data_IF_739109561691
#
_entry.id   IF_739109561691
#
_cell.length_a   1.000
_cell.length_b   1.000
_cell.length_c   1.000
_cell.angle_alpha   90.00
_cell.angle_beta   90.00
_cell.angle_gamma   90.00
#
_symmetry.space_group_name_H-M   'P 1'
#
loop_
_entity.id
_entity.type
_entity.pdbx_description
1 polymer ?
#
# COMPACT_ATOMS: atom_id res chain seq x y z
N UNK A 1 1.77 10.25 28.75
CA UNK A 1 1.54 9.35 28.52
C UNK A 1 0.26 9.06 27.33
N UNK A 2 0.47 9.83 25.72
CA UNK A 2 -0.80 9.91 24.93
C UNK A 2 0.06 9.53 23.98
N UNK A 3 -0.72 8.37 23.77
CA UNK A 3 -1.09 7.93 21.74
C UNK A 3 -1.56 9.25 21.23
N UNK A 4 -0.94 9.79 19.99
CA UNK A 4 -1.66 10.01 19.44
C UNK A 4 -2.99 9.63 18.83
N UNK A 5 -4.13 10.49 19.42
CA UNK A 5 -5.48 9.40 19.63
C UNK A 5 -5.94 8.46 18.50
N UNK A 6 -5.84 6.95 19.49
CA UNK A 6 -6.48 5.92 19.21
C UNK A 6 -6.09 5.77 17.89
N UNK A 7 -5.04 5.11 17.46
CA UNK A 7 -4.65 3.54 17.06
C UNK A 7 -5.69 2.74 17.88
N UNK A 8 -6.98 2.64 18.36
CA UNK A 8 -7.47 1.47 18.44
C UNK A 8 -7.70 0.73 17.60
N UNK A 9 -7.19 0.27 16.95
CA UNK A 9 -7.25 -1.08 16.08
C UNK A 9 -8.82 -1.14 16.76
N UNK A 10 -9.90 -0.63 15.55
CA UNK A 10 -11.19 -1.05 15.95
C UNK A 10 -12.11 -2.47 15.48
N UNK A 11 -12.00 -2.87 16.77
CA UNK A 11 -12.74 -4.12 17.73
C UNK A 11 -14.08 -3.29 16.82
N UNK A 12 -14.18 -3.55 15.24
CA UNK A 12 -15.34 -3.17 14.29
C UNK A 12 -16.34 -5.21 14.83
N UNK A 13 -17.03 -4.57 15.77
CA UNK A 13 -18.28 -5.21 15.62
C UNK A 13 -18.81 -5.92 14.68
N UNK A 14 -18.63 -7.41 14.61
CA UNK A 14 -18.63 -8.46 13.43
C UNK A 14 -20.35 -7.69 13.25
N UNK A 15 -20.22 -7.19 11.60
CA UNK A 15 -21.43 -7.30 10.71
C UNK A 15 -21.05 -6.67 9.19
N UNK A 16 -20.69 -7.23 8.77
CA UNK A 16 -21.23 -6.67 7.15
C UNK A 16 -20.22 -5.77 6.52
N UNK A 17 -18.98 -6.41 5.87
CA UNK A 17 -18.92 -6.40 4.19
C UNK A 17 -17.22 -6.71 3.95
N UNK A 18 -17.30 -7.76 3.60
CA UNK A 18 -15.51 -8.61 3.19
C UNK A 18 -15.82 -7.77 1.44
N UNK A 19 -15.14 -6.59 1.46
CA UNK A 19 -14.53 -6.13 0.08
C UNK A 19 -12.59 -5.79 0.46
N UNK A 20 -12.43 -5.28 1.18
CA UNK A 20 -11.13 -4.72 1.43
C UNK A 20 -9.75 -5.81 1.88
N UNK A 21 -9.83 -6.83 1.81
CA UNK A 21 -8.45 -7.81 1.67
C UNK A 21 -8.52 -8.98 0.81
N UNK A 22 -9.58 -8.84 -0.26
CA UNK A 22 -9.74 -10.44 -0.86
C UNK A 22 -9.29 -10.41 -2.14
N UNK A 23 -8.47 -9.83 -3.04
CA UNK A 23 -7.85 -9.70 -4.19
C UNK A 23 -7.11 -10.16 -4.83
N UNK A 24 -6.64 -11.66 -4.70
CA UNK A 24 -5.79 -12.35 -5.21
C UNK A 24 -6.10 -12.81 -6.70
N UNK A 25 -7.50 -12.41 -7.00
CA UNK A 25 -7.82 -13.19 -8.48
C UNK A 25 -7.15 -12.43 -9.65
N UNK A 26 -6.41 -11.26 -9.13
CA UNK A 26 -5.57 -10.21 -10.60
C UNK A 26 -4.70 -10.45 -10.26
N UNK A 27 -3.78 -11.61 -9.60
CA UNK A 27 -2.37 -11.41 -9.87
C UNK A 27 -2.10 -12.66 -11.18
N UNK A 28 -1.50 -11.59 -12.02
CA UNK A 28 -1.07 -12.10 -13.10
C UNK A 28 -0.03 -13.42 -12.76
N UNK A 29 -0.05 -14.30 -13.44
CA UNK A 29 0.55 -16.04 -13.01
C UNK A 29 2.33 -15.60 -13.71
N UNK A 30 2.25 -14.47 -14.55
CA UNK A 30 3.26 -14.18 -15.39
C UNK A 30 4.22 -13.10 -14.37
N UNK A 31 5.53 -13.40 -15.00
CA UNK A 31 6.92 -12.82 -14.22
C UNK A 31 6.32 -11.08 -15.08
N UNK A 32 6.22 -9.87 -13.91
CA UNK A 32 5.43 -8.76 -14.95
C UNK A 32 7.11 -8.27 -15.36
N UNK A 33 6.97 -7.44 -16.23
CA UNK A 33 8.36 -6.55 -16.74
C UNK A 33 8.84 -6.13 -15.74
N UNK A 34 10.05 -5.75 -15.98
CA UNK A 34 10.67 -4.62 -15.20
C UNK A 34 10.00 -3.41 -14.95
N UNK A 35 10.06 -2.50 -13.42
CA UNK A 35 9.54 -1.35 -13.94
C UNK A 35 10.64 -0.45 -15.08
N UNK A 36 10.21 0.66 -15.59
CA UNK A 36 10.85 1.47 -16.56
C UNK A 36 12.16 2.02 -15.30
N UNK A 37 13.21 2.80 -15.83
CA UNK A 37 13.98 3.22 -14.76
C UNK A 37 13.58 4.28 -14.22
N UNK A 38 13.52 4.21 -12.81
CA UNK A 38 12.86 5.38 -12.07
C UNK A 38 13.76 6.80 -12.38
N UNK A 39 13.81 7.60 -13.31
CA UNK A 39 14.37 8.75 -13.21
C UNK A 39 13.85 9.24 -12.01
N UNK A 40 15.73 9.42 -11.18
CA UNK A 40 15.61 9.77 -9.85
C UNK A 40 15.31 10.96 -9.79
N UNK A 41 13.68 10.95 -9.43
CA UNK A 41 12.97 12.30 -9.00
C UNK A 41 13.31 12.89 -7.46
N UNK A 42 14.11 13.88 -7.19
CA UNK A 42 14.78 14.27 -5.81
C UNK A 42 13.88 13.88 -5.06
N UNK A 43 14.23 12.97 -4.07
CA UNK A 43 13.88 12.31 -2.87
C UNK A 43 12.82 13.06 -1.50
N UNK A 44 11.99 14.18 -1.83
CA UNK A 44 12.21 15.01 -1.21
C UNK A 44 10.70 15.87 -1.37
N UNK A 45 9.44 15.26 -2.41
CA UNK A 45 8.65 15.85 -2.90
C UNK A 45 7.48 15.31 -1.66
N UNK A 46 6.96 16.74 -1.02
CA UNK A 46 5.75 16.44 0.04
C UNK A 46 4.87 15.87 -0.45
N UNK A 47 3.98 15.16 -0.21
CA UNK A 47 2.45 14.40 -0.47
C UNK A 47 2.00 14.90 -1.34
N UNK A 48 1.54 16.08 -1.40
CA UNK A 48 0.70 16.79 -2.20
C UNK A 48 1.41 16.99 -3.32
N UNK A 49 2.64 17.22 -3.73
CA UNK A 49 3.04 17.26 -5.05
C UNK A 49 3.75 15.44 -5.27
N UNK A 50 3.67 14.71 -4.49
CA UNK A 50 4.19 13.66 -5.43
C UNK A 50 2.54 12.76 -5.71
N UNK A 51 1.53 12.92 -5.41
CA UNK A 51 0.32 12.54 -5.85
C UNK A 51 -0.39 13.57 -6.67
N UNK A 52 -0.31 14.92 -7.03
CA UNK A 52 -0.28 15.69 -8.31
C UNK A 52 -0.83 15.14 -9.59
N UNK A 53 0.02 14.03 -9.85
CA UNK A 53 -0.30 13.39 -11.39
C UNK A 53 -1.69 12.54 -11.64
N UNK A 54 -2.05 12.17 -10.02
CA UNK A 54 -2.53 11.47 -10.05
C UNK A 54 -4.47 12.24 -9.52
N UNK A 55 -4.33 13.49 -9.17
CA UNK A 55 -5.50 14.10 -8.74
C UNK A 55 -6.72 13.89 -9.54
N UNK A 56 -6.37 13.92 -11.01
CA UNK A 56 -7.57 13.82 -12.50
C UNK A 56 -7.60 11.67 -12.18
N UNK A 57 -7.06 11.03 -11.59
CA UNK A 57 -7.36 9.40 -11.92
C UNK A 57 -8.32 9.43 -10.59
N UNK A 58 -7.65 9.73 -9.35
CA UNK A 58 -8.98 9.50 -8.41
C UNK A 58 -9.70 10.34 -7.75
N UNK A 59 -11.10 10.18 -7.89
CA UNK A 59 -12.10 10.95 -7.32
C UNK A 59 -11.71 11.69 -5.97
N UNK A 60 -11.79 12.87 -5.20
CA UNK A 60 -11.69 13.28 -4.19
C UNK A 60 -10.68 13.31 -3.34
N UNK A 61 -9.16 13.03 -3.91
CA UNK A 61 -8.01 12.43 -3.53
C UNK A 61 -7.55 13.38 -2.94
N UNK A 62 -7.56 14.93 -3.46
CA UNK A 62 -7.21 15.68 -2.94
C UNK A 62 -7.63 16.41 -1.43
N UNK A 63 -9.18 15.84 -1.36
CA UNK A 63 -9.42 16.15 0.18
C UNK A 63 -8.85 15.41 1.23
N UNK A 64 -8.93 13.93 0.55
CA UNK A 64 -7.82 12.68 1.15
C UNK A 64 -6.72 13.40 1.73
N UNK A 65 -5.72 13.35 1.06
CA UNK A 65 -4.17 14.25 1.14
C UNK A 65 -4.78 14.72 2.43
N UNK A 66 -5.21 16.10 2.60
CA UNK A 66 -5.39 16.60 3.21
C UNK A 66 -5.93 16.53 4.48
N UNK A 67 -6.77 15.59 4.50
CA UNK A 67 -7.01 14.62 5.59
C UNK A 67 -6.23 14.07 6.08
N UNK A 68 -5.38 13.51 5.46
CA UNK A 68 -4.70 12.34 6.04
C UNK A 68 -3.08 12.93 6.88
N UNK A 69 -2.79 14.31 5.90
CA UNK A 69 -1.75 15.49 6.57
C UNK A 69 -2.32 16.07 7.62
N UNK A 70 -3.38 16.53 8.26
CA UNK A 70 -4.04 16.92 9.38
C UNK A 70 -4.01 15.64 10.66
N UNK A 71 -4.47 14.69 10.02
CA UNK A 71 -4.28 13.38 10.87
C UNK A 71 -2.41 13.03 11.45
N UNK A 72 -1.50 12.76 10.59
CA UNK A 72 -0.76 12.62 10.41
C UNK A 72 0.29 14.12 10.86
N UNK A 73 -0.17 15.01 11.51
CA UNK A 73 0.87 16.22 12.40
C UNK A 73 1.76 16.05 13.32
N UNK A 74 2.05 14.35 14.16
CA UNK A 74 2.63 13.97 15.04
C UNK A 74 2.91 13.34 14.79
N UNK A 75 4.04 12.95 14.15
CA UNK A 75 4.57 11.66 13.34
C UNK A 75 5.60 10.98 14.40
N UNK A 76 5.54 9.56 14.37
CA UNK A 76 6.54 9.10 15.29
C UNK A 76 7.49 7.99 14.22
N UNK A 77 8.73 7.30 15.38
CA UNK A 77 9.28 6.45 14.27
C UNK A 77 10.05 7.43 13.35
N UNK A 78 10.78 8.44 13.70
CA UNK A 78 11.57 9.40 12.31
C UNK A 78 11.04 9.82 11.42
N UNK A 79 9.34 9.38 11.40
CA UNK A 79 8.86 9.47 9.58
C UNK A 79 8.77 11.06 10.10
N UNK A 80 8.52 11.83 8.69
CA UNK A 80 8.02 13.33 8.17
C UNK A 80 6.40 13.08 7.98
N UNK A 81 6.28 14.38 8.45
CA UNK A 81 4.52 14.08 8.32
C UNK A 81 4.12 13.65 6.82
N UNK A 82 4.80 13.98 5.92
CA UNK A 82 4.60 13.77 4.62
C UNK A 82 4.53 11.46 4.32
N UNK A 83 5.65 11.11 5.17
CA UNK A 83 5.84 10.03 5.16
C UNK A 83 4.68 8.92 5.51
N UNK A 84 4.23 9.77 7.00
CA UNK A 84 3.12 8.87 8.05
C UNK A 84 2.23 9.21 6.78
N UNK A 85 1.76 10.44 6.40
CA UNK A 85 0.56 10.55 5.76
C UNK A 85 0.73 9.71 4.63
N UNK A 86 1.68 9.61 3.63
CA UNK A 86 1.96 8.51 2.62
C UNK A 86 0.82 7.48 3.13
N UNK A 87 1.80 6.82 4.54
CA UNK A 87 0.96 5.65 4.81
C UNK A 87 -0.04 5.40 5.46
N UNK A 88 -0.77 6.71 6.07
CA UNK A 88 -2.19 6.83 6.21
C UNK A 88 -3.24 6.33 5.06
N UNK A 89 -2.62 7.18 3.89
CA UNK A 89 -3.50 7.69 2.72
C UNK A 89 -3.98 6.24 2.00
N UNK A 90 -2.86 5.29 2.30
CA UNK A 90 -2.53 4.18 1.29
C UNK A 90 -3.80 3.14 2.13
N UNK A 91 -4.03 3.40 3.70
CA UNK A 91 -4.68 2.63 4.72
C UNK A 91 -6.52 3.24 4.93
N UNK A 92 -6.62 4.45 4.07
CA UNK A 92 -7.64 5.11 4.46
C UNK A 92 -8.92 4.81 3.91
N UNK A 93 -10.02 4.92 4.67
CA UNK A 93 -11.16 4.60 4.30
C UNK A 93 -11.64 5.08 3.22
N UNK A 94 -12.48 4.55 2.37
CA UNK A 94 -13.34 5.38 0.91
C UNK A 94 -14.77 5.15 1.19
N UNK A 95 -15.58 6.17 0.72
CA UNK A 95 -17.01 5.90 1.03
C UNK A 95 -17.94 4.66 -0.20
N UNK A 96 -18.48 4.30 -0.02
CA UNK A 96 -19.00 2.73 -1.03
C UNK A 96 -19.56 3.44 -2.04
N UNK A 97 -19.26 2.73 -3.65
CA UNK A 97 -19.08 3.03 -4.59
C UNK A 97 -17.87 3.95 -5.69
N UNK A 98 -16.84 4.27 -4.35
CA UNK A 98 -16.09 4.71 -5.10
C UNK A 98 -14.84 4.05 -4.97
N UNK A 99 -13.97 4.10 -6.05
CA UNK A 99 -12.53 3.64 -6.70
C UNK A 99 -11.84 4.19 -5.45
N UNK A 100 -11.19 3.28 -4.48
CA UNK A 100 -10.11 4.03 -3.39
C UNK A 100 -9.01 4.30 -4.10
N UNK A 101 -7.92 5.07 -3.65
CA UNK A 101 -6.58 5.34 -3.84
C UNK A 101 -5.79 4.02 -3.47
N UNK A 102 -6.23 3.21 -2.64
CA UNK A 102 -5.63 1.72 -2.49
C UNK A 102 -6.10 0.81 -3.60
N UNK A 103 -7.27 1.07 -4.19
CA UNK A 103 -7.47 0.08 -4.88
C UNK A 103 -7.32 0.16 -6.37
N UNK A 104 -7.21 1.83 -6.32
CA UNK A 104 -6.36 2.13 -8.16
C UNK A 104 -5.14 2.14 -7.91
N UNK A 105 -4.12 2.01 -6.83
CA UNK A 105 -2.91 2.24 -6.65
C UNK A 105 -2.56 0.78 -7.28
N UNK A 106 -3.17 0.08 -6.60
CA UNK A 106 -2.49 -1.71 -6.27
C UNK A 106 -3.34 -2.20 -7.26
N UNK A 107 -4.12 -1.55 -8.30
CA UNK A 107 -4.38 -1.84 -9.62
C UNK A 107 -3.30 -1.35 -10.61
N UNK A 108 -2.91 -0.49 -10.28
CA UNK A 108 -2.05 0.25 -11.51
C UNK A 108 -0.54 -0.85 -11.49
N UNK A 109 -0.12 -1.28 -10.13
CA UNK A 109 1.02 -2.27 -9.99
C UNK A 109 1.15 -3.55 -10.21
N UNK A 110 -0.35 -3.71 -10.55
CA UNK A 110 -0.83 -5.22 -10.96
C UNK A 110 -0.87 -5.43 -12.48
N UNK A 111 -1.10 -4.01 -12.89
CA UNK A 111 -1.17 -4.02 -14.66
C UNK A 111 0.53 -4.34 -15.51
N UNK A 112 0.05 -5.03 -16.10
CA UNK A 112 1.38 -5.65 -17.13
C UNK A 112 1.60 -3.84 -17.77
N UNK A 113 0.96 -3.29 -18.70
CA UNK A 113 1.15 -1.98 -19.11
C UNK A 113 1.90 -0.91 -17.82
N UNK A 114 3.67 -0.76 -18.00
CA UNK A 114 3.49 -0.41 -16.84
C UNK A 114 3.93 1.49 -17.12
N UNK A 115 3.17 1.63 -18.35
CA UNK A 115 2.63 3.08 -18.35
C UNK A 115 1.71 3.61 -17.34
N UNK A 116 1.02 2.89 -17.18
CA UNK A 116 0.09 3.07 -15.87
C UNK A 116 -0.03 3.32 -14.41
N UNK A 117 1.62 3.10 -14.74
CA UNK A 117 2.03 3.01 -12.80
C UNK A 117 2.58 4.54 -13.13
N UNK A 118 3.68 5.46 -14.10
CA UNK A 118 4.11 6.41 -13.91
C UNK A 118 3.42 7.35 -13.26
N UNK A 119 2.46 8.10 -13.51
CA UNK A 119 1.67 8.80 -12.55
C UNK A 119 1.74 8.45 -11.22
N UNK A 120 2.11 7.66 -10.76
CA UNK A 120 2.03 6.86 -9.60
C UNK A 120 3.52 6.90 -8.95
N UNK A 121 4.53 7.41 -9.67
CA UNK A 121 6.07 7.11 -9.27
C UNK A 121 6.65 7.90 -7.76
N UNK A 122 6.24 9.12 -8.02
CA UNK A 122 6.48 10.01 -7.04
C UNK A 122 5.94 9.97 -5.78
N UNK A 123 4.39 9.31 -5.85
CA UNK A 123 4.07 8.50 -4.50
C UNK A 123 4.75 7.55 -3.86
N UNK A 124 4.87 6.56 -4.70
CA UNK A 124 5.19 4.98 -4.73
C UNK A 124 7.31 5.40 -3.98
N UNK A 125 7.94 6.32 -4.62
CA UNK A 125 8.61 6.55 -4.14
C UNK A 125 8.81 7.04 -2.81
N UNK A 126 7.68 7.67 -2.24
CA UNK A 126 7.43 8.55 -1.14
C UNK A 126 7.17 7.41 -0.06
N UNK A 127 6.64 6.86 -0.29
CA UNK A 127 5.94 5.58 0.56
C UNK A 127 6.51 4.29 0.79
N UNK A 128 7.71 4.09 -0.64
CA UNK A 128 8.95 3.46 0.26
C UNK A 128 9.88 3.59 0.78
N UNK A 129 10.46 5.10 1.01
CA UNK A 129 11.26 5.92 1.94
C UNK A 129 10.59 5.84 3.35
N UNK A 130 9.13 5.83 3.53
CA UNK A 130 8.45 5.95 4.83
C UNK A 130 8.66 4.19 4.97
N UNK A 131 7.61 3.57 4.50
CA UNK A 131 7.89 2.21 4.61
C UNK A 131 9.58 1.72 4.93
N UNK A 132 10.59 1.85 4.55
CA UNK A 132 12.27 1.68 5.09
C UNK A 132 12.31 2.34 6.62
N UNK A 133 11.85 2.71 6.94
CA UNK A 133 12.41 3.58 8.17
C UNK A 133 11.38 3.11 9.06
N UNK A 134 10.23 2.08 8.89
CA UNK A 134 9.73 1.18 10.14
C UNK A 134 10.15 0.56 10.39
N UNK A 135 9.98 0.17 11.75
CA UNK A 135 11.13 -1.36 12.27
C UNK A 135 10.44 -1.93 12.12
N UNK A 136 11.13 -3.41 11.78
CA UNK A 136 10.78 -5.03 11.41
C UNK A 136 10.89 -5.39 12.28
N UNK A 137 9.70 -6.09 11.89
CA UNK A 137 8.96 -6.85 13.13
C UNK A 137 8.42 -8.37 12.25
N UNK A 138 9.10 -9.22 13.05
CA UNK A 138 8.63 -10.70 12.63
C UNK A 138 7.91 -11.62 13.45
N UNK A 139 6.73 -11.34 12.92
CA UNK A 139 4.88 -11.83 13.66
C UNK A 139 4.57 -12.55 13.03
N UNK A 140 3.73 -14.18 13.14
CA UNK A 140 2.60 -14.37 12.48
C UNK A 140 1.57 -13.24 11.95
N UNK A 141 1.29 -13.04 10.41
CA UNK A 141 0.15 -12.17 10.16
C UNK A 141 -0.78 -13.67 9.46
N UNK A 142 -2.31 -12.77 9.14
CA UNK A 142 -2.85 -14.01 8.79
C UNK A 142 -3.39 -13.02 7.83
N UNK A 143 -3.88 -13.02 6.24
CA UNK A 143 -4.33 -12.60 5.41
C UNK A 143 -5.93 -13.40 4.76
N UNK A 144 -7.26 -12.67 5.19
CA UNK A 144 -7.97 -13.59 4.92
C UNK A 144 -8.77 -13.22 3.09
N UNK A 145 -8.72 -14.21 2.26
CA UNK A 145 -9.27 -13.84 1.24
C UNK A 145 -10.43 -14.63 0.68
N UNK A 146 -11.28 -14.38 0.02
CA UNK A 146 -12.37 -14.99 -0.77
C UNK A 146 -12.68 -15.75 -1.66
N UNK A 147 -11.55 -16.44 -2.05
CA UNK A 147 -11.16 -17.48 -3.46
C UNK A 147 -10.91 -18.67 -2.74
N UNK A 148 -11.37 -20.03 -3.22
CA UNK A 148 -11.10 -21.36 -3.09
C UNK A 148 -9.42 -20.96 -3.25
N UNK A 149 -8.70 -21.08 -1.97
CA UNK A 149 -7.23 -21.50 -2.37
C UNK A 149 -6.71 -22.95 -2.49
N UNK A 150 -7.65 -23.91 -2.41
CA UNK A 150 -7.40 -25.15 -2.86
C UNK A 150 -6.89 -25.30 -4.02
N UNK A 151 -7.96 -24.48 -4.90
CA UNK A 151 -7.63 -24.82 -6.51
C UNK A 151 -6.11 -23.79 -6.63
N UNK A 152 -5.66 -22.74 -5.82
CA UNK A 152 -4.76 -21.88 -6.83
C UNK A 152 -3.31 -22.55 -5.69
N UNK A 153 -3.35 -23.22 -4.80
CA UNK A 153 -1.98 -23.33 -3.96
C UNK A 153 -2.22 -24.86 -3.66
N UNK A 154 -1.61 -25.50 -4.07
CA UNK A 154 -1.03 -27.02 -4.05
C UNK A 154 -0.30 -27.46 -3.08
N UNK A 155 -1.07 -28.35 -1.70
CA UNK A 155 -0.09 -28.52 -0.53
C UNK A 155 1.21 -29.10 -1.38
N UNK A 156 2.62 -28.52 -0.61
CA UNK A 156 3.51 -28.74 -0.95
C UNK A 156 4.64 -28.13 -1.88
N UNK A 157 3.69 -27.30 -2.27
CA UNK A 157 4.47 -26.43 -3.56
C UNK A 157 5.16 -24.55 -2.81
N UNK A 158 6.12 -24.56 -2.96
CA UNK A 158 6.78 -23.12 -2.43
C UNK A 158 6.23 -22.37 -2.98
N UNK A 159 5.55 -21.11 -2.31
CA UNK A 159 4.57 -20.44 -2.80
C UNK A 159 5.46 -19.23 -2.90
N UNK A 160 6.26 -18.58 -4.32
CA UNK A 160 6.67 -16.95 -4.40
C UNK A 160 5.51 -16.17 -4.36
N UNK A 161 4.86 -15.76 -3.75
CA UNK A 161 3.76 -14.59 -4.24
C UNK A 161 5.00 -13.50 -3.90
N UNK A 162 4.81 -12.79 -5.66
CA UNK A 162 6.10 -11.96 -5.64
C UNK A 162 5.50 -10.36 -5.54
N UNK A 163 4.82 -9.89 -4.81
CA UNK A 163 4.44 -8.83 -3.89
C UNK A 163 4.39 -8.91 -2.67
N UNK A 164 5.33 -8.10 -1.76
CA UNK A 164 5.03 -7.46 -0.27
C UNK A 164 4.16 -8.00 0.17
N UNK A 165 3.41 -8.96 1.06
CA UNK A 165 2.08 -8.84 2.09
C UNK A 165 2.22 -7.25 2.59
N UNK A 166 1.29 -6.94 2.90
CA UNK A 166 0.99 -5.74 4.07
C UNK A 166 1.79 -5.75 5.24
N UNK A 167 2.81 -6.89 4.61
CA UNK A 167 3.71 -7.66 5.93
C UNK A 167 5.12 -7.85 5.46
N UNK A 168 5.95 -6.97 5.15
CA UNK A 168 7.09 -6.44 4.78
C UNK A 168 8.19 -7.62 4.99
N UNK A 169 8.22 -8.37 4.21
CA UNK A 169 9.62 -9.57 4.21
C UNK A 169 10.51 -9.37 3.53
N UNK A 170 11.44 -8.85 4.17
CA UNK A 170 12.86 -8.61 3.11
C UNK A 170 13.20 -10.17 3.32
N UNK A 171 13.58 -11.01 2.35
CA UNK A 171 13.79 -11.59 1.85
C UNK A 171 16.11 -11.60 1.78
N UNK A 172 16.58 -11.39 2.84
CA UNK A 172 17.71 -11.44 2.79
C UNK A 172 18.78 -12.91 2.25
N UNK A 173 18.95 -13.66 1.28
CA UNK A 173 19.72 -14.41 0.88
C UNK A 173 21.07 -14.71 2.22
N UNK A 174 20.85 -15.36 2.95
CA UNK A 174 22.09 -15.84 3.36
C UNK A 174 22.34 -17.07 2.50
N UNK A 175 23.58 -17.18 0.96
CA UNK A 175 24.49 -17.72 0.84
C UNK A 175 25.52 -17.12 0.80
N UNK A 176 26.13 -18.82 2.07
CA UNK A 176 27.34 -18.93 1.85
C UNK A 176 28.00 -18.12 3.62
#
# INVERSE_FOLDING_TARGET
MAYCREMTVAAATFNTRRQRFSGVTEEPDEVLPPLPPIVHTNSTSSLYEAVKPIYHLVANLKNKVTYALEECKNPKDDLTCDESAAIYLYTLQWPEGQHSFFTMFNRALRNENRTQLIPYYNYLNLFMLAMNKLPAVEDRVWRGENIDLKVKYKQGKKNRDKQTFSSVGRDLRSEV
#
